data_IF_880308304146
#
_entry.id   IF_880308304146
#
_cell.length_a   1.000
_cell.length_b   1.000
_cell.length_c   1.000
_cell.angle_alpha   90.00
_cell.angle_beta   90.00
_cell.angle_gamma   90.00
#
_symmetry.space_group_name_H-M   'P 1'
#
loop_
_entity.id
_entity.type
_entity.pdbx_description
1 polymer ?
#
# COMPACT_ATOMS: atom_id res chain seq x y z
N UNK A 1 39.23 -36.12 -2.93
CA UNK A 1 38.33 -35.82 -2.39
C UNK A 1 38.51 -34.55 -1.12
N UNK A 2 37.88 -33.61 -1.50
CA UNK A 2 37.65 -32.42 -0.88
C UNK A 2 36.68 -31.83 0.09
N UNK A 3 36.82 -31.62 1.00
CA UNK A 3 36.05 -31.23 1.98
C UNK A 3 35.40 -29.86 1.96
N UNK A 4 34.46 -29.92 2.26
CA UNK A 4 33.33 -28.68 2.24
C UNK A 4 32.53 -28.78 3.43
N UNK A 5 32.24 -27.82 4.22
CA UNK A 5 31.42 -27.65 5.41
C UNK A 5 30.48 -26.83 4.86
N UNK A 6 29.08 -27.40 5.15
CA UNK A 6 27.78 -26.88 4.67
C UNK A 6 27.53 -26.03 5.58
N UNK A 7 27.52 -24.83 5.34
CA UNK A 7 27.14 -23.56 5.28
C UNK A 7 25.94 -23.73 6.41
N UNK A 8 25.67 -23.15 7.13
CA UNK A 8 24.62 -21.63 7.99
C UNK A 8 23.68 -21.28 6.94
N UNK A 9 22.35 -21.92 6.96
CA UNK A 9 20.97 -21.44 6.64
C UNK A 9 20.87 -20.07 7.50
N UNK A 10 21.44 -18.90 7.69
CA UNK A 10 20.69 -18.15 7.76
C UNK A 10 19.21 -17.73 7.61
N UNK A 11 18.26 -18.12 8.37
CA UNK A 11 16.74 -17.32 8.25
C UNK A 11 16.72 -15.65 8.08
N UNK A 12 16.83 -15.26 7.02
CA UNK A 12 16.63 -13.97 6.81
C UNK A 12 15.08 -12.96 6.81
N UNK A 13 15.29 -13.02 7.79
CA UNK A 13 13.89 -11.39 8.00
C UNK A 13 12.54 -11.87 6.89
N UNK A 14 11.80 -12.06 7.84
CA UNK A 14 10.15 -11.55 7.52
C UNK A 14 10.06 -9.92 8.34
N UNK A 15 10.85 -8.76 8.00
CA UNK A 15 10.81 -7.99 8.79
C UNK A 15 10.28 -6.94 7.34
N UNK A 16 9.03 -6.91 7.46
CA UNK A 16 7.92 -5.52 7.10
C UNK A 16 9.10 -4.62 6.09
N UNK A 17 8.77 -4.45 4.99
CA UNK A 17 9.78 -3.89 3.84
C UNK A 17 8.53 -3.59 3.22
N UNK A 18 7.27 -3.35 3.87
CA UNK A 18 6.90 -2.32 2.85
C UNK A 18 7.40 -1.14 2.68
N UNK A 19 8.58 -0.93 1.85
CA UNK A 19 9.25 0.64 1.44
C UNK A 19 8.10 1.44 1.41
N UNK A 20 8.26 2.40 1.99
CA UNK A 20 8.20 3.73 1.75
C UNK A 20 9.17 4.33 0.67
N UNK A 21 9.27 4.10 -0.80
CA UNK A 21 9.18 4.82 -1.80
C UNK A 21 8.56 5.20 -2.36
N UNK A 22 8.12 6.17 -1.87
CA UNK A 22 7.00 7.28 -2.68
C UNK A 22 7.77 8.06 -3.92
N UNK A 23 8.25 7.04 -4.46
CA UNK A 23 9.77 7.19 -5.86
C UNK A 23 9.17 7.14 -7.04
N UNK A 24 7.75 7.61 -7.70
CA UNK A 24 7.54 8.07 -9.07
C UNK A 24 6.67 7.27 -9.70
N UNK A 25 5.86 6.68 -9.23
CA UNK A 25 4.37 6.16 -9.70
C UNK A 25 3.84 7.45 -10.22
N UNK A 26 3.17 7.33 -11.69
CA UNK A 26 2.04 8.17 -12.10
C UNK A 26 1.01 8.24 -10.66
N UNK A 27 0.77 9.48 -10.44
CA UNK A 27 -0.72 9.97 -9.22
C UNK A 27 -1.65 8.89 -8.93
N UNK A 28 -1.82 8.04 -10.08
CA UNK A 28 -3.16 7.32 -9.88
C UNK A 28 -2.48 5.42 -9.19
N UNK A 29 -1.31 5.39 -9.44
CA UNK A 29 -0.43 4.58 -8.60
C UNK A 29 -0.17 4.88 -6.91
N UNK A 30 0.32 6.08 -6.54
CA UNK A 30 0.27 6.53 -5.39
C UNK A 30 -0.83 6.72 -4.69
N UNK A 31 -1.63 7.10 -5.46
CA UNK A 31 -3.28 6.99 -4.40
C UNK A 31 -3.48 6.00 -4.00
N UNK A 32 -3.60 5.28 -4.77
CA UNK A 32 -3.89 3.43 -4.55
C UNK A 32 -3.35 2.91 -3.77
N UNK A 33 -1.41 3.05 -3.64
CA UNK A 33 -0.56 2.31 -2.28
C UNK A 33 -1.02 3.49 -1.36
N UNK A 34 -1.01 4.45 -1.54
CA UNK A 34 -2.26 5.28 -0.03
C UNK A 34 -3.76 4.79 0.19
N UNK A 35 -4.10 4.12 -0.58
CA UNK A 35 -5.42 3.76 -0.10
C UNK A 35 -5.36 2.70 0.25
N UNK A 36 -4.36 1.34 -0.21
CA UNK A 36 -3.99 0.38 0.44
C UNK A 36 -4.18 0.99 2.21
N UNK A 37 -3.26 1.75 2.65
CA UNK A 37 -2.68 1.79 4.16
C UNK A 37 -3.81 2.19 4.62
N UNK A 38 -4.20 3.55 3.78
CA UNK A 38 -5.26 4.33 4.74
C UNK A 38 -6.82 3.14 5.23
N UNK A 39 -6.93 2.44 4.05
CA UNK A 39 -8.25 1.22 4.23
C UNK A 39 -8.02 0.70 5.60
N UNK A 40 -6.62 0.08 6.00
CA UNK A 40 -6.43 -1.00 7.05
C UNK A 40 -6.12 0.32 8.17
N UNK A 41 -5.83 1.38 8.32
CA UNK A 41 -6.11 2.72 9.37
C UNK A 41 -7.85 3.29 9.58
N UNK A 42 -8.55 3.31 8.62
CA UNK A 42 -9.89 3.21 8.50
C UNK A 42 -10.66 2.31 9.31
N UNK A 43 -10.76 1.04 8.87
CA UNK A 43 -10.93 -0.07 9.12
C UNK A 43 -10.52 -0.34 11.23
N UNK A 44 -9.66 0.05 11.60
CA UNK A 44 -9.12 -0.10 12.53
C UNK A 44 -9.52 0.72 13.33
N UNK A 45 -9.81 1.99 12.84
CA UNK A 45 -10.89 3.13 13.48
C UNK A 45 -12.22 3.14 13.47
N UNK A 46 -12.57 2.44 12.45
CA UNK A 46 -14.26 2.10 11.80
C UNK A 46 -14.90 3.71 11.04
N UNK A 47 -13.60 4.18 10.78
CA UNK A 47 -14.22 5.51 10.08
C UNK A 47 -14.21 4.44 8.43
N UNK A 48 -15.71 4.61 7.83
CA UNK A 48 -16.81 4.34 7.17
C UNK A 48 -16.43 5.05 5.76
N UNK A 49 -16.35 6.51 6.08
CA UNK A 49 -15.91 7.49 5.46
C UNK A 49 -14.64 7.25 4.42
N UNK A 50 -13.79 7.25 5.39
CA UNK A 50 -12.40 7.11 4.63
C UNK A 50 -12.30 5.41 3.81
N UNK A 51 -13.03 4.30 4.45
CA UNK A 51 -13.22 2.60 3.56
C UNK A 51 -13.57 2.93 2.52
N UNK A 52 -15.55 3.73 2.30
CA UNK A 52 -15.76 3.78 1.15
C UNK A 52 -14.55 4.73 0.17
N UNK A 53 -14.33 5.41 0.25
CA UNK A 53 -13.60 6.12 -0.54
C UNK A 53 -12.29 5.48 -0.85
N UNK A 54 -11.01 4.99 -0.01
CA UNK A 54 -10.51 4.01 -0.33
C UNK A 54 -10.58 2.70 -1.21
N UNK A 55 -11.77 2.39 -1.20
CA UNK A 55 -12.45 1.18 -2.22
C UNK A 55 -12.52 1.57 -3.58
N UNK A 56 -12.86 2.83 -3.42
CA UNK A 56 -13.39 3.75 -4.99
C UNK A 56 -11.58 3.58 -5.76
N UNK A 57 -10.92 4.47 -4.52
CA UNK A 57 -9.57 4.64 -5.68
C UNK A 57 -9.42 3.47 -6.28
N UNK A 58 -9.51 2.11 -5.35
CA UNK A 58 -8.52 0.70 -5.62
C UNK A 58 -9.00 0.10 -6.54
N UNK A 59 -10.79 0.34 -6.75
CA UNK A 59 -11.71 0.03 -7.46
C UNK A 59 -11.53 0.16 -8.69
N UNK A 60 -11.15 1.97 -8.93
CA UNK A 60 -11.07 2.34 -10.16
C UNK A 60 -10.11 1.66 -11.32
N UNK A 61 -8.36 1.98 -9.97
CA UNK A 61 -7.84 1.38 -10.43
C UNK A 61 -7.41 -0.44 -10.88
N UNK A 62 -7.91 -1.11 -10.24
CA UNK A 62 -8.84 -2.30 -10.75
C UNK A 62 -9.20 -2.98 -12.14
N UNK A 63 -10.51 -1.47 -12.55
CA UNK A 63 -10.84 -1.36 -13.48
C UNK A 63 -10.75 -0.54 -14.83
N UNK A 64 -9.22 0.11 -14.56
CA UNK A 64 -8.07 0.65 -15.32
C UNK A 64 -8.89 1.86 -15.43
N UNK A 65 -9.66 2.54 -14.92
CA UNK A 65 -10.35 3.60 -14.66
C UNK A 65 -9.83 5.00 -13.59
N UNK A 66 -10.15 6.08 -13.81
CA UNK A 66 -9.49 7.30 -13.19
C UNK A 66 -10.43 7.82 -11.98
N UNK A 67 -9.77 7.36 -10.48
CA UNK A 67 -10.48 7.42 -9.18
C UNK A 67 -10.70 9.22 -9.23
N UNK A 68 -12.10 9.24 -8.93
CA UNK A 68 -12.50 10.76 -8.14
C UNK A 68 -11.56 11.41 -7.76
N UNK A 69 -11.64 12.78 -8.03
CA UNK A 69 -10.38 13.64 -7.42
C UNK A 69 -10.52 13.75 -6.09
N UNK A 70 -11.90 13.84 -5.27
CA UNK A 70 -12.24 13.90 -3.76
C UNK A 70 -11.82 13.30 -2.98
N UNK A 71 -12.06 11.52 -4.19
CA UNK A 71 -11.78 10.16 -3.14
C UNK A 71 -10.46 9.88 -3.06
N UNK A 72 -9.65 10.80 -4.05
CA UNK A 72 -7.95 10.84 -4.13
C UNK A 72 -7.73 11.79 -2.74
N UNK A 73 -7.82 12.75 -3.08
CA UNK A 73 -7.51 13.88 -2.05
C UNK A 73 -7.92 13.31 -0.75
N UNK A 74 -9.07 12.78 0.09
CA UNK A 74 -9.43 12.49 1.06
C UNK A 74 -8.20 10.91 1.31
N UNK A 75 -7.71 10.12 0.57
CA UNK A 75 -6.78 9.18 0.43
C UNK A 75 -5.73 9.65 0.93
N UNK A 76 -4.73 10.64 0.07
CA UNK A 76 -4.03 11.45 0.34
C UNK A 76 -3.78 12.49 1.31
N UNK A 77 -4.49 12.81 1.73
CA UNK A 77 -4.93 13.91 3.07
C UNK A 77 -5.35 12.94 4.34
N UNK A 78 -5.28 12.00 4.47
CA UNK A 78 -6.17 11.11 5.72
C UNK A 78 -5.16 11.19 6.76
N UNK A 79 -3.58 10.90 6.42
CA UNK A 79 -2.56 10.69 7.44
C UNK A 79 -1.90 12.57 7.94
N UNK A 80 -2.66 13.81 7.15
CA UNK A 80 -1.87 14.86 7.21
C UNK A 80 -2.31 15.80 8.38
#
# INVERSE_FOLDING_TARGET
MLPQFGTAVRKKNLNSAVTADLGGGAPDKASVDAAWLVLEAANDLGDHAAIDACRRVIDAELTGTVAGSSDIDLVLGYFR
#
